data_IF_251503699852
#
_entry.id   IF_251503699852
#
_cell.length_a   1.000
_cell.length_b   1.000
_cell.length_c   1.000
_cell.angle_alpha   90.00
_cell.angle_beta   90.00
_cell.angle_gamma   90.00
#
_symmetry.space_group_name_H-M   'P 1'
#
loop_
_entity.id
_entity.type
_entity.pdbx_description
1 polymer ?
#
# COMPACT_ATOMS: atom_id res chain seq x y z
N UNK A 1 23.81 23.27 6.51
CA UNK A 1 23.68 24.27 7.81
C UNK A 1 23.53 25.17 7.02
N UNK A 2 24.15 25.76 6.47
CA UNK A 2 23.46 27.23 5.87
C UNK A 2 21.85 27.15 5.16
N UNK A 3 21.10 26.33 5.32
CA UNK A 3 19.70 25.88 4.78
C UNK A 3 18.47 26.34 6.03
N UNK A 4 19.60 25.67 6.92
CA UNK A 4 18.48 25.20 8.24
C UNK A 4 18.91 26.55 9.15
N UNK A 5 20.00 27.41 9.03
CA UNK A 5 20.11 28.80 9.37
C UNK A 5 19.08 30.08 8.40
N UNK A 6 18.83 29.24 7.29
CA UNK A 6 17.66 30.19 6.75
C UNK A 6 18.61 31.02 5.59
N UNK A 7 19.67 30.87 5.52
CA UNK A 7 20.64 31.46 4.04
C UNK A 7 20.68 31.06 2.71
N UNK A 8 19.63 29.99 2.50
CA UNK A 8 19.84 29.13 1.40
C UNK A 8 18.50 28.08 1.24
N UNK A 9 17.64 28.80 0.44
CA UNK A 9 16.39 27.43 0.15
C UNK A 9 16.65 26.39 -0.08
N UNK A 10 15.94 25.69 -0.02
CA UNK A 10 15.99 24.21 -0.46
C UNK A 10 16.29 24.00 -1.87
N UNK A 11 15.01 24.93 -2.35
CA UNK A 11 14.87 24.57 -4.01
C UNK A 11 16.35 25.37 -4.79
N UNK A 12 17.30 25.69 -4.12
CA UNK A 12 18.30 26.34 -4.92
C UNK A 12 19.65 25.03 -4.99
N UNK A 13 19.09 24.05 -4.15
CA UNK A 13 20.05 23.00 -4.26
C UNK A 13 19.64 22.06 -5.52
N UNK A 14 20.83 22.05 -6.65
CA UNK A 14 20.74 21.23 -7.77
C UNK A 14 20.58 19.80 -8.29
N UNK A 15 20.70 19.26 -6.98
CA UNK A 15 20.46 17.71 -6.82
C UNK A 15 19.23 17.54 -5.53
N UNK A 16 18.27 16.48 -6.12
CA UNK A 16 17.49 16.05 -4.67
C UNK A 16 18.24 15.20 -3.81
N UNK A 17 19.55 14.30 -4.08
CA UNK A 17 20.32 13.89 -2.74
C UNK A 17 20.51 14.49 -2.14
N UNK A 18 21.17 16.09 -2.20
CA UNK A 18 21.42 17.58 -1.40
C UNK A 18 19.95 17.93 -0.41
N UNK A 19 18.85 17.76 -1.13
CA UNK A 19 17.82 18.28 -0.38
C UNK A 19 17.38 17.42 1.07
N UNK A 20 17.50 16.05 -0.10
CA UNK A 20 17.41 14.66 1.04
C UNK A 20 18.12 14.93 2.31
N UNK A 21 19.45 15.17 2.34
CA UNK A 21 20.69 15.41 3.35
C UNK A 21 20.26 16.23 4.19
N UNK A 22 19.77 17.81 3.47
CA UNK A 22 19.51 18.88 4.47
C UNK A 22 17.66 18.55 5.04
N UNK A 23 17.24 17.71 4.47
CA UNK A 23 15.62 16.86 5.39
C UNK A 23 16.04 16.89 6.57
N UNK A 24 17.10 15.23 6.29
CA UNK A 24 17.85 14.38 7.53
C UNK A 24 18.16 15.19 8.51
N UNK A 25 18.69 17.01 7.72
CA UNK A 25 19.53 17.56 8.99
C UNK A 25 18.24 17.97 9.69
N UNK A 26 17.98 18.79 8.85
CA UNK A 26 16.75 19.65 9.60
C UNK A 26 15.63 18.94 10.47
N UNK A 27 15.58 17.70 9.90
CA UNK A 27 14.32 16.97 10.85
C UNK A 27 15.46 16.34 12.34
N UNK A 28 16.51 16.15 12.41
CA UNK A 28 17.20 15.79 13.63
C UNK A 28 17.35 16.73 14.02
N UNK A 29 17.15 17.96 13.56
CA UNK A 29 17.38 19.29 14.55
C UNK A 29 16.15 20.12 14.97
N UNK A 30 15.00 18.96 14.77
CA UNK A 30 13.75 19.64 15.01
C UNK A 30 13.38 21.05 14.20
N UNK A 31 13.52 21.36 13.02
CA UNK A 31 13.56 22.67 12.52
C UNK A 31 12.38 22.24 11.18
N UNK A 32 11.31 22.09 12.11
CA UNK A 32 9.62 21.80 11.06
C UNK A 32 10.01 22.46 9.74
N UNK A 33 10.13 24.14 10.13
CA UNK A 33 9.63 25.19 8.47
C UNK A 33 11.18 24.60 7.52
N UNK A 34 12.26 24.28 7.97
CA UNK A 34 13.28 24.06 6.85
C UNK A 34 12.69 22.59 6.57
N UNK A 35 12.39 21.46 7.27
CA UNK A 35 11.68 19.91 7.41
C UNK A 35 10.58 20.42 5.59
N UNK A 36 9.15 21.11 6.47
CA UNK A 36 8.70 20.68 5.00
C UNK A 36 8.83 21.29 4.13
N UNK A 37 9.42 22.55 3.81
CA UNK A 37 10.31 23.60 2.59
C UNK A 37 10.77 22.28 1.84
N UNK A 38 12.15 21.41 2.37
CA UNK A 38 12.55 20.18 1.47
C UNK A 38 11.73 19.40 1.04
N UNK A 39 10.45 18.92 1.97
CA UNK A 39 9.49 17.99 1.77
C UNK A 39 8.82 18.25 0.45
N UNK A 40 8.25 19.63 0.60
CA UNK A 40 7.46 20.31 -0.30
C UNK A 40 8.37 20.61 -1.81
N UNK A 41 9.79 20.71 -1.78
CA UNK A 41 10.15 20.88 -2.76
C UNK A 41 10.66 19.52 -3.62
N UNK A 42 10.82 18.66 -2.55
CA UNK A 42 11.38 16.68 -2.94
C UNK A 42 9.94 16.71 -3.69
N UNK A 43 8.77 16.63 -3.33
CA UNK A 43 7.50 16.40 -4.08
C UNK A 43 7.29 17.15 -4.92
N UNK A 44 8.19 18.20 -5.78
CA UNK A 44 8.09 19.10 -6.66
C UNK A 44 9.10 18.48 -7.48
N UNK A 45 10.21 17.64 -7.19
CA UNK A 45 11.92 17.64 -7.78
C UNK A 45 11.47 16.26 -8.33
N UNK A 46 10.81 15.24 -7.17
CA UNK A 46 10.91 13.50 -7.52
C UNK A 46 10.51 13.76 -8.46
N UNK A 47 10.69 13.70 -9.71
CA UNK A 47 10.18 12.70 -11.35
C UNK A 47 9.94 11.49 -10.85
N UNK A 48 8.92 11.06 -9.90
CA UNK A 48 8.57 9.63 -9.26
C UNK A 48 8.48 8.33 -10.25
N UNK A 49 9.76 7.76 -10.56
CA UNK A 49 9.61 6.77 -11.09
C UNK A 49 9.27 5.68 -10.33
N UNK A 50 8.12 4.85 -10.70
CA UNK A 50 7.77 3.80 -9.64
C UNK A 50 9.06 2.86 -9.29
N UNK A 51 9.75 2.76 -10.05
CA UNK A 51 11.45 1.85 -9.74
C UNK A 51 12.28 1.78 -8.45
N UNK A 52 11.72 3.39 -7.80
CA UNK A 52 12.54 4.10 -6.59
C UNK A 52 11.24 3.90 -5.76
N UNK A 53 10.13 4.40 -5.68
CA UNK A 53 9.18 3.95 -4.53
C UNK A 53 9.66 3.01 -3.18
N UNK A 54 9.75 2.30 -3.56
CA UNK A 54 10.18 1.31 -2.31
C UNK A 54 11.23 1.57 -1.74
N UNK A 55 11.82 2.21 -2.42
CA UNK A 55 13.05 2.67 -1.42
C UNK A 55 13.11 4.03 -0.63
N UNK A 56 12.19 5.04 -1.54
CA UNK A 56 11.29 5.99 -0.85
C UNK A 56 10.45 6.14 0.77
N UNK A 57 9.91 4.88 0.65
CA UNK A 57 9.04 4.47 1.58
C UNK A 57 9.72 3.87 2.78
N UNK A 58 11.07 3.34 2.66
CA UNK A 58 12.64 2.76 3.36
C UNK A 58 12.35 3.95 3.72
N UNK A 59 13.16 5.11 3.32
CA UNK A 59 13.45 6.49 3.58
C UNK A 59 12.93 7.31 4.55
N UNK A 60 11.64 7.05 4.25
CA UNK A 60 10.05 7.97 4.73
C UNK A 60 10.16 7.48 6.37
N UNK A 61 10.45 5.73 6.56
CA UNK A 61 9.79 5.50 7.82
C UNK A 61 11.55 5.36 8.76
N UNK A 62 12.57 5.12 7.93
CA UNK A 62 13.88 5.66 8.94
C UNK A 62 13.49 7.16 9.14
N UNK A 63 13.17 8.11 8.71
CA UNK A 63 13.36 9.44 9.48
C UNK A 63 11.61 9.64 9.62
N UNK A 64 10.77 9.12 10.12
CA UNK A 64 9.81 9.20 10.53
C UNK A 64 8.72 10.82 9.42
N UNK A 65 8.71 10.76 8.44
CA UNK A 65 8.89 11.87 6.79
C UNK A 65 7.51 11.41 6.64
N UNK A 66 6.53 11.53 7.58
CA UNK A 66 4.87 11.00 7.01
C UNK A 66 4.31 11.78 5.83
N UNK A 67 4.53 12.88 6.03
CA UNK A 67 3.83 13.52 5.13
C UNK A 67 4.15 13.91 3.50
N UNK A 68 5.56 13.37 3.58
CA UNK A 68 6.62 13.21 2.40
C UNK A 68 5.57 10.87 1.69
N UNK A 69 5.82 10.34 2.92
CA UNK A 69 5.05 9.44 2.62
C UNK A 69 3.84 9.24 2.01
N UNK A 70 2.80 10.09 2.72
CA UNK A 70 1.15 10.11 2.20
C UNK A 70 1.42 10.22 0.97
N UNK A 71 1.85 11.62 0.17
CA UNK A 71 2.25 12.18 -0.92
C UNK A 71 2.72 11.20 -1.80
N UNK A 72 3.59 10.22 -1.41
CA UNK A 72 4.14 9.13 -2.49
C UNK A 72 3.53 8.16 -2.42
N UNK A 73 2.02 7.68 -1.33
CA UNK A 73 0.98 7.04 -1.78
C UNK A 73 0.20 7.02 -2.85
N UNK A 74 -0.05 8.53 -2.81
CA UNK A 74 -1.19 9.34 -3.34
C UNK A 74 -0.73 9.61 -5.04
N UNK A 75 0.15 9.65 -4.99
CA UNK A 75 1.27 9.64 -6.48
C UNK A 75 1.36 8.16 -7.27
N UNK A 76 1.12 7.12 -6.15
CA UNK A 76 1.73 5.53 -6.64
C UNK A 76 0.20 4.75 -6.98
N UNK A 77 -1.09 5.13 -6.26
CA UNK A 77 -1.91 4.80 -6.28
C UNK A 77 -3.02 5.13 -7.03
N UNK A 78 -2.64 6.81 -7.27
CA UNK A 78 -3.60 7.93 -8.83
C UNK A 78 -2.46 7.36 -9.87
N UNK A 79 -1.43 6.47 -10.03
CA UNK A 79 -1.04 6.20 -11.42
C UNK A 79 -1.51 4.70 -11.63
N UNK A 80 -1.71 5.21 -13.35
CA UNK A 80 -2.15 4.18 -14.37
C UNK A 80 -1.44 2.89 -14.46
N UNK A 81 -0.33 3.01 -14.29
CA UNK A 81 0.96 1.59 -14.93
C UNK A 81 1.08 1.23 -13.43
N UNK A 82 0.57 1.49 -12.36
CA UNK A 82 1.42 1.09 -11.12
C UNK A 82 0.71 -0.93 -11.44
N UNK A 83 -0.12 -1.27 -11.78
CA UNK A 83 0.13 -2.86 -11.93
C UNK A 83 1.10 -3.14 -12.61
N UNK A 84 1.36 -2.85 -13.44
CA UNK A 84 3.29 -3.47 -14.14
C UNK A 84 4.17 -3.12 -12.96
N UNK A 85 3.95 -2.84 -12.41
CA UNK A 85 5.23 -2.29 -11.36
C UNK A 85 4.77 -3.13 -9.71
N UNK A 86 3.54 -3.09 -10.05
CA UNK A 86 3.20 -3.58 -8.37
C UNK A 86 4.17 -4.68 -7.72
N UNK A 87 4.38 -5.49 -8.49
CA UNK A 87 5.48 -6.80 -8.05
C UNK A 87 6.39 -6.00 -7.29
N UNK A 88 6.97 -5.14 -8.16
CA UNK A 88 8.55 -4.41 -6.78
C UNK A 88 7.95 -3.55 -6.22
N UNK A 89 6.94 -2.93 -5.83
CA UNK A 89 7.04 -2.36 -4.94
C UNK A 89 6.13 -2.21 -3.52
N UNK A 90 5.69 -3.38 -3.99
CA UNK A 90 5.11 -4.59 -2.76
C UNK A 90 5.95 -5.21 -1.84
N UNK A 91 7.06 -5.66 -2.32
CA UNK A 91 8.56 -6.14 -2.17
C UNK A 91 9.06 -5.50 -0.40
N UNK A 92 9.11 -4.31 -0.26
CA UNK A 92 9.40 -3.98 1.12
C UNK A 92 8.27 -2.79 1.39
N UNK A 93 7.34 -3.13 0.80
CA UNK A 93 6.27 -1.71 1.61
C UNK A 93 5.25 -2.87 2.72
N UNK A 94 5.75 -1.69 4.04
CA UNK A 94 4.79 -2.06 5.23
C UNK A 94 3.72 -2.63 4.89
N UNK A 95 2.87 -3.19 6.16
CA UNK A 95 1.27 -3.42 6.08
C UNK A 95 0.50 -2.44 5.73
N UNK A 96 0.21 -1.40 6.78
CA UNK A 96 0.22 0.20 7.03
C UNK A 96 0.12 0.69 5.55
N UNK A 97 1.16 0.89 5.08
CA UNK A 97 1.20 1.71 3.46
C UNK A 97 0.58 0.52 2.33
N UNK A 98 0.77 -0.62 2.67
CA UNK A 98 -0.04 -1.15 1.90
C UNK A 98 -1.83 -0.85 1.32
N UNK A 99 -2.06 -0.80 2.95
CA UNK A 99 -3.62 -0.78 3.25
C UNK A 99 -3.81 1.07 2.77
N UNK A 100 -3.03 1.72 2.73
CA UNK A 100 -3.65 2.82 2.78
C UNK A 100 -3.24 2.97 1.08
N UNK A 101 -2.27 2.29 0.71
CA UNK A 101 -2.32 2.46 -1.06
C UNK A 101 -3.66 1.62 -1.69
N UNK A 102 -3.92 0.56 -1.04
CA UNK A 102 -4.70 0.02 -1.97
C UNK A 102 -6.09 0.58 -1.63
N UNK A 103 -6.42 1.31 -0.24
CA UNK A 103 -7.29 2.29 -0.37
C UNK A 103 -7.35 3.63 -1.38
N UNK A 104 -6.19 4.07 -2.14
CA UNK A 104 -6.11 5.00 -2.50
C UNK A 104 -6.20 4.61 -4.14
N UNK A 105 -6.18 3.34 -4.61
CA UNK A 105 -6.03 2.48 -5.94
C UNK A 105 -7.67 2.79 -6.56
N UNK A 106 -7.81 2.98 -7.83
CA UNK A 106 -8.64 2.92 -8.48
C UNK A 106 -8.91 1.99 -9.47
N UNK A 107 -7.95 0.39 -9.38
CA UNK A 107 -8.54 -0.29 -10.36
C UNK A 107 -9.25 -1.05 -10.27
N UNK A 108 -9.84 -1.41 -11.05
CA UNK A 108 -11.53 -2.39 -10.40
C UNK A 108 -11.06 -3.07 -9.42
N UNK A 109 -12.16 -3.66 -8.84
CA UNK A 109 -12.36 -3.92 -7.45
C UNK A 109 -12.01 -5.92 -7.96
N UNK A 110 -11.77 -6.11 -8.54
CA UNK A 110 -11.12 -7.82 -8.58
C UNK A 110 -9.47 -7.86 -8.94
N UNK A 111 -8.89 -6.90 -9.91
CA UNK A 111 -7.73 -6.25 -9.80
C UNK A 111 -7.33 -6.11 -8.36
N UNK A 112 -7.72 -5.03 -7.41
CA UNK A 112 -7.07 -4.66 -6.34
C UNK A 112 -7.40 -6.44 -5.36
N UNK A 113 -8.66 -7.01 -5.66
CA UNK A 113 -8.65 -8.32 -4.57
C UNK A 113 -8.18 -9.60 -5.11
N UNK A 114 -7.26 -9.41 -5.96
CA UNK A 114 -6.39 -10.27 -6.93
C UNK A 114 -4.94 -9.38 -5.85
N UNK A 115 -4.65 -8.20 -5.77
CA UNK A 115 -3.41 -7.90 -5.63
C UNK A 115 -3.49 -7.51 -3.89
N UNK A 116 -4.53 -7.92 -3.02
CA UNK A 116 -4.64 -8.08 -1.91
C UNK A 116 -4.21 -9.39 -1.22
N UNK A 117 -4.94 -10.25 -2.34
CA UNK A 117 -4.48 -12.46 -2.28
C UNK A 117 -2.65 -12.32 -2.42
N UNK A 118 -2.03 -11.80 -3.62
CA UNK A 118 -1.05 -11.81 -3.30
C UNK A 118 0.10 -11.07 -2.71
N UNK A 119 -0.32 -10.27 -1.39
CA UNK A 119 0.50 -9.77 -0.84
C UNK A 119 0.11 -9.98 0.46
N UNK A 120 -1.13 -10.26 0.96
CA UNK A 120 -1.29 -11.23 2.42
C UNK A 120 -0.76 -13.17 2.00
N UNK A 121 -0.77 -13.58 1.16
CA UNK A 121 -0.08 -14.73 0.42
C UNK A 121 1.54 -15.31 0.25
N UNK A 122 2.03 -13.75 0.46
CA UNK A 122 3.38 -13.82 -0.15
C UNK A 122 3.73 -14.67 -1.45
N UNK A 123 2.85 -14.34 -2.44
CA UNK A 123 2.73 -15.06 -3.21
C UNK A 123 4.43 -14.73 -4.09
N UNK A 124 5.05 -14.98 -5.28
CA UNK A 124 6.51 -14.98 -5.51
C UNK A 124 5.96 -13.57 -6.12
N UNK A 125 6.39 -12.24 -6.48
CA UNK A 125 6.36 -11.50 -7.37
C UNK A 125 6.19 -12.16 -9.09
N UNK A 126 7.00 -13.04 -9.02
CA UNK A 126 7.21 -13.32 -10.48
C UNK A 126 5.29 -14.23 -11.17
N UNK A 127 4.68 -14.34 -10.38
CA UNK A 127 3.50 -14.66 -10.20
C UNK A 127 2.46 -13.67 -10.83
N UNK A 128 1.85 -13.71 -11.30
CA UNK A 128 1.26 -12.83 -12.31
C UNK A 128 -0.11 -12.59 -11.74
N UNK A 129 -0.75 -13.86 -11.68
CA UNK A 129 -1.92 -14.19 -11.03
C UNK A 129 -1.92 -15.64 -10.25
N UNK A 130 -2.61 -15.65 -8.63
CA UNK A 130 -2.54 -16.72 -8.54
C UNK A 130 -3.65 -17.98 -9.09
N UNK A 131 -3.40 -18.82 -10.00
CA UNK A 131 -4.07 -19.66 -10.17
C UNK A 131 -5.66 -19.83 -9.46
N UNK A 132 -6.49 -20.04 -10.78
CA UNK A 132 -8.20 -19.99 -10.01
C UNK A 132 -7.96 -21.69 -9.57
N UNK A 133 -8.55 -21.64 -8.34
CA UNK A 133 -8.38 -22.90 -7.66
C UNK A 133 -7.50 -23.49 -7.01
N UNK A 134 -6.32 -22.90 -7.52
CA UNK A 134 -4.83 -23.04 -6.24
C UNK A 134 -5.14 -22.19 -4.85
N UNK A 135 -4.72 -22.67 -3.96
CA UNK A 135 -4.93 -22.70 -2.22
C UNK A 135 -3.80 -21.54 -2.28
N UNK A 136 -4.66 -20.29 -1.58
CA UNK A 136 -4.27 -19.31 -1.45
C UNK A 136 -3.93 -19.49 0.07
N UNK A 137 -2.53 -19.68 0.88
CA UNK A 137 -2.24 -19.89 1.93
C UNK A 137 -1.59 -18.47 2.55
N UNK A 138 -2.26 -18.01 3.81
CA UNK A 138 -2.07 -17.18 4.35
C UNK A 138 -1.15 -18.19 6.26
N UNK A 139 -0.44 -17.62 6.38
CA UNK A 139 0.71 -18.50 7.52
C UNK A 139 1.13 -17.41 8.62
N UNK A 140 1.51 -16.32 8.23
CA UNK A 140 1.08 -15.28 9.38
C UNK A 140 0.16 -14.30 10.02
N UNK A 141 -0.11 -14.15 11.25
CA UNK A 141 -1.13 -13.37 11.80
C UNK A 141 -1.27 -11.90 11.31
N UNK A 142 -0.18 -11.32 11.28
CA UNK A 142 -0.11 -9.81 10.84
C UNK A 142 -1.09 -9.80 9.33
N UNK A 143 -0.48 -10.58 8.52
CA UNK A 143 -1.26 -10.88 7.05
C UNK A 143 -2.78 -11.12 6.98
N UNK A 144 -3.14 -12.43 7.65
CA UNK A 144 -4.18 -12.90 8.25
C UNK A 144 -5.19 -11.19 8.63
N UNK A 145 -4.54 -10.46 9.53
CA UNK A 145 -4.90 -9.31 9.99
C UNK A 145 -5.24 -7.83 8.58
N UNK A 146 -4.02 -7.91 7.73
CA UNK A 146 -4.43 -6.74 6.45
C UNK A 146 -5.09 -7.76 5.48
N UNK A 147 -5.37 -8.91 5.71
CA UNK A 147 -6.45 -9.43 4.82
C UNK A 147 -7.77 -8.77 5.01
N UNK A 148 -8.30 -9.28 6.40
CA UNK A 148 -9.37 -8.71 7.26
C UNK A 148 -9.30 -7.00 6.73
N UNK A 149 -8.61 -6.50 7.02
CA UNK A 149 -8.90 -5.35 6.71
C UNK A 149 -9.08 -4.48 5.09
N UNK A 150 -7.91 -5.58 4.30
CA UNK A 150 -8.08 -5.19 2.95
C UNK A 150 -9.83 -5.38 2.48
N UNK A 151 -10.16 -6.46 2.90
CA UNK A 151 -11.71 -7.03 2.78
C UNK A 151 -12.50 -5.95 3.14
N UNK A 152 -12.58 -5.04 4.49
CA UNK A 152 -13.07 -3.52 4.62
C UNK A 152 -13.57 -3.01 3.67
N UNK A 153 -11.80 -2.67 3.50
CA UNK A 153 -11.53 -1.60 2.62
C UNK A 153 -12.47 -1.60 1.04
N UNK A 154 -12.02 -2.55 0.53
CA UNK A 154 -12.51 -3.02 -0.86
C UNK A 154 -13.98 -3.31 -0.91
N UNK A 155 -14.39 -3.99 0.30
CA UNK A 155 -16.00 -4.44 0.09
C UNK A 155 -16.65 -2.99 -0.65
N UNK A 156 -16.35 -2.23 0.11
CA UNK A 156 -17.18 -0.52 -0.37
C UNK A 156 -17.38 -0.81 -1.85
N UNK A 157 -16.52 -1.24 -2.81
CA UNK A 157 -16.55 -0.96 -4.04
C UNK A 157 -17.15 -1.80 -4.61
N UNK A 158 -17.67 -3.40 -4.25
CA UNK A 158 -18.60 -4.56 -4.29
C UNK A 158 -19.94 -4.05 -4.54
N UNK A 159 -19.97 -3.35 -6.11
CA UNK A 159 -21.62 -2.88 -6.14
C UNK A 159 -22.53 -4.41 -6.87
N UNK A 160 -22.04 -4.97 -7.40
CA UNK A 160 -22.59 -5.73 -8.50
C UNK A 160 -23.08 -7.50 -8.20
N UNK A 161 -23.76 -8.47 -7.74
CA UNK A 161 -23.97 -9.76 -7.76
C UNK A 161 -22.26 -10.62 -8.55
N UNK A 162 -22.29 -10.44 -9.44
CA UNK A 162 -21.51 -10.89 -10.37
C UNK A 162 -19.63 -10.62 -9.59
N UNK A 163 -19.36 -9.67 -9.05
CA UNK A 163 -18.08 -9.80 -8.63
C UNK A 163 -18.29 -9.91 -7.27
N UNK A 164 -18.98 -9.75 -6.80
CA UNK A 164 -19.58 -10.06 -5.25
C UNK A 164 -19.36 -12.08 -5.33
N UNK A 165 -19.62 -12.55 -6.04
CA UNK A 165 -19.87 -14.15 -6.94
C UNK A 165 -18.53 -14.30 -6.84
N UNK A 166 -17.52 -13.61 -7.42
CA UNK A 166 -16.01 -14.29 -8.02
C UNK A 166 -15.38 -13.99 -6.78
N UNK A 167 -15.65 -13.11 -6.32
CA UNK A 167 -14.43 -12.49 -4.58
C UNK A 167 -15.14 -13.71 -3.81
N UNK A 168 -16.09 -14.14 -3.93
CA UNK A 168 -16.75 -15.24 -2.72
C UNK A 168 -15.91 -16.38 -3.40
N UNK A 169 -16.02 -16.77 -4.38
CA UNK A 169 -15.29 -18.31 -4.73
C UNK A 169 -14.02 -17.91 -4.65
N UNK A 170 -13.06 -16.98 -4.80
CA UNK A 170 -11.68 -16.98 -4.30
C UNK A 170 -12.11 -17.00 -3.07
N UNK A 171 -12.47 -16.47 -2.35
CA UNK A 171 -12.40 -16.64 -0.74
C UNK A 171 -12.62 -18.03 -0.39
N UNK A 172 -13.00 -18.68 -0.91
CA UNK A 172 -12.91 -19.60 -0.40
C UNK A 172 -11.94 -20.83 -0.79
N UNK A 173 -10.77 -20.57 -1.63
CA UNK A 173 -9.81 -20.84 -1.57
C UNK A 173 -8.54 -20.39 -1.23
N UNK A 174 -8.52 -19.82 0.34
CA UNK A 174 -8.08 -19.31 1.03
C UNK A 174 -8.24 -20.03 2.12
N UNK A 175 -6.85 -20.68 2.64
CA UNK A 175 -6.28 -21.74 3.42
C UNK A 175 -5.64 -20.69 4.61
N UNK A 176 -6.07 -20.97 6.34
CA UNK A 176 -5.55 -19.95 6.79
C UNK A 176 -4.65 -21.31 8.08
N UNK A 177 -3.78 -20.78 8.09
CA UNK A 177 -2.41 -22.15 8.39
C UNK A 177 -0.96 -21.46 9.51
N UNK A 178 -1.89 -20.77 10.56
CA UNK A 178 -1.42 -19.83 11.54
C UNK A 178 0.05 -20.79 11.98
N UNK A 179 1.06 -20.41 12.80
CA UNK A 179 2.11 -21.19 13.47
C UNK A 179 1.40 -21.12 15.14
N UNK A 180 0.52 -20.24 15.11
CA UNK A 180 -0.08 -20.30 16.63
C UNK A 180 -1.21 -21.48 17.41
N UNK A 181 -1.51 -22.08 16.14
CA UNK A 181 -2.74 -23.19 16.21
C UNK A 181 -4.25 -22.53 15.36
N UNK A 182 -5.14 -23.38 15.02
CA UNK A 182 -6.67 -22.86 14.63
C UNK A 182 -6.51 -21.16 15.23
N UNK A 183 -7.54 -20.59 14.19
CA UNK A 183 -7.37 -19.04 14.38
C UNK A 183 -8.83 -18.80 13.48
N UNK A 184 -10.21 -18.86 13.95
CA UNK A 184 -11.20 -18.42 13.36
C UNK A 184 -11.31 -16.92 13.50
N UNK A 185 -10.36 -16.03 13.12
CA UNK A 185 -10.31 -14.29 12.92
C UNK A 185 -10.97 -14.69 11.12
N UNK A 186 -10.02 -15.47 10.32
CA UNK A 186 -10.95 -15.54 9.21
C UNK A 186 -12.23 -15.68 8.96
N UNK A 187 -12.89 -16.39 9.75
CA UNK A 187 -14.01 -16.21 9.38
C UNK A 187 -14.88 -15.07 9.03
N UNK A 188 -14.58 -13.51 9.42
CA UNK A 188 -14.57 -12.30 9.55
C UNK A 188 -14.74 -12.13 7.63
N UNK A 189 -13.81 -12.71 6.88
CA UNK A 189 -14.01 -12.63 5.65
C UNK A 189 -15.67 -13.60 5.08
N UNK A 190 -15.78 -14.33 5.51
CA UNK A 190 -17.31 -14.51 5.13
C UNK A 190 -18.33 -13.41 5.91
N UNK A 191 -18.02 -13.19 7.30
CA UNK A 191 -19.06 -12.50 7.15
C UNK A 191 -19.41 -10.85 6.30
N UNK A 192 -18.31 -10.25 6.51
CA UNK A 192 -17.92 -8.79 5.22
C UNK A 192 -18.89 -9.02 3.76
N UNK A 193 -18.73 -10.51 3.55
CA UNK A 193 -19.00 -10.75 1.86
C UNK A 193 -20.78 -11.10 2.21
N UNK A 194 -21.16 -11.92 3.30
CA UNK A 194 -22.40 -12.12 3.95
C UNK A 194 -23.30 -10.29 3.84
N UNK A 195 -22.62 -9.63 4.10
CA UNK A 195 -22.75 -8.46 4.65
C UNK A 195 -23.11 -7.59 3.39
N UNK A 196 -22.37 -7.99 2.14
CA UNK A 196 -22.20 -7.16 0.70
C UNK A 196 -23.33 -7.78 0.17
N UNK A 197 -23.68 -9.15 0.30
CA UNK A 197 -24.74 -9.80 -0.46
C UNK A 197 -26.00 -8.73 0.27
N UNK A 198 -26.60 -8.67 1.07
CA UNK A 198 -27.65 -7.93 1.92
C UNK A 198 -28.05 -6.66 1.52
N UNK A 199 -26.76 -5.58 0.81
CA UNK A 199 -26.68 -4.36 0.11
C UNK A 199 -26.82 -4.22 -0.72
N UNK A 200 -26.49 -5.18 -2.45
CA UNK A 200 -27.10 -5.20 -3.32
C UNK A 200 -28.31 -5.58 -3.73
N UNK A 201 -29.32 -5.26 -3.93
CA UNK A 201 -30.52 -5.69 -4.62
C UNK A 201 -30.68 -6.69 -5.55
N UNK A 202 -31.62 -7.52 -5.23
CA UNK A 202 -31.39 -9.15 -5.60
C UNK A 202 -31.66 -9.22 -7.27
N UNK A 203 -31.39 -9.58 -8.37
CA UNK A 203 -31.96 -9.69 -9.44
C UNK A 203 -33.32 -10.24 -10.06
#
# INVERSE_FOLDING_TARGET
>A
LRTVYGLVHPSEYRSAQDVFSVLIIANYMMSDKVKGRCELDLIRRIVMDLSNVSHLLVFCRKYNLSDLREKILQYVGTNPNLFDVYEHILVKMEIEEFLDLLALTKFDPLTRHEVLLKYCSQVSPDIHNIPEGADINITQRDRLECLIEGYHILSKSWTTWQMIRRIGDRTRDIVVNLESGPDDSHLVLLQIFVDQMYTVPLP
#
